data_IF_084252778537
#
_entry.id   IF_084252778537
#
_cell.length_a   1.000
_cell.length_b   1.000
_cell.length_c   1.000
_cell.angle_alpha   90.00
_cell.angle_beta   90.00
_cell.angle_gamma   90.00
#
_symmetry.space_group_name_H-M   'P 1'
#
loop_
_entity.id
_entity.type
_entity.pdbx_description
1 polymer ?
#
# COMPACT_ATOMS: atom_id res chain seq x y z
N UNK A 1 58.90 54.27 -3.42
CA UNK A 1 60.20 55.42 -4.13
C UNK A 1 59.63 55.88 -5.20
N UNK A 2 59.47 57.24 -5.39
CA UNK A 2 59.14 57.87 -6.76
C UNK A 2 57.66 58.06 -7.27
N UNK A 3 57.00 59.55 -6.65
CA UNK A 3 56.27 60.27 -7.93
C UNK A 3 55.31 60.28 -7.20
N UNK A 4 55.41 60.98 -5.63
CA UNK A 4 54.16 62.26 -5.22
C UNK A 4 55.25 63.65 -5.03
N UNK A 5 56.29 63.52 -5.15
CA UNK A 5 57.56 64.99 -5.49
C UNK A 5 57.35 66.16 -6.16
N UNK A 6 56.44 65.82 -7.21
CA UNK A 6 57.29 66.60 -8.52
C UNK A 6 55.81 67.57 -8.65
N UNK A 7 54.72 67.67 -7.60
CA UNK A 7 53.85 69.16 -7.61
C UNK A 7 53.79 69.95 -6.41
N UNK A 8 54.46 69.46 -5.79
CA UNK A 8 55.17 70.40 -4.27
C UNK A 8 56.02 71.61 -4.74
N UNK A 9 56.80 71.40 -5.75
CA UNK A 9 58.03 72.42 -6.31
C UNK A 9 58.05 73.33 -7.28
N UNK A 10 56.58 73.33 -8.17
CA UNK A 10 56.11 74.05 -9.18
C UNK A 10 55.20 75.31 -8.92
N UNK A 11 54.85 75.24 -7.47
CA UNK A 11 54.49 76.61 -6.74
C UNK A 11 55.31 77.69 -6.47
N UNK A 12 56.87 76.84 -6.32
CA UNK A 12 57.74 78.29 -5.59
C UNK A 12 58.79 79.19 -6.79
N UNK A 13 58.26 79.15 -8.12
CA UNK A 13 58.58 80.03 -8.90
C UNK A 13 58.07 80.91 -9.86
N UNK A 14 56.86 81.34 -9.24
CA UNK A 14 55.99 83.21 -9.33
C UNK A 14 56.37 84.00 -8.49
N UNK A 15 57.29 83.88 -8.45
CA UNK A 15 57.58 85.54 -7.33
C UNK A 15 56.95 86.53 -8.15
N UNK A 16 55.68 87.30 -7.63
CA UNK A 16 54.83 87.90 -7.58
C UNK A 16 54.43 88.16 -5.82
N UNK A 17 54.72 89.36 -5.18
CA UNK A 17 54.44 90.13 -4.17
C UNK A 17 53.18 89.73 -3.64
N UNK A 18 54.00 89.00 -2.24
CA UNK A 18 52.92 88.97 -1.12
C UNK A 18 53.10 90.53 -0.59
N UNK A 19 51.14 90.97 -1.18
CA UNK A 19 50.82 91.98 -0.51
C UNK A 19 49.87 91.60 0.78
N UNK A 20 50.83 91.82 1.93
CA UNK A 20 49.94 91.43 3.40
C UNK A 20 48.37 92.77 2.80
N UNK A 21 47.39 91.98 2.54
CA UNK A 21 45.84 92.65 2.65
C UNK A 21 45.53 92.93 3.79
N UNK A 22 45.34 94.53 4.14
CA UNK A 22 45.06 95.04 5.07
C UNK A 22 42.78 94.87 5.23
N UNK A 23 42.88 93.80 5.04
CA UNK A 23 41.48 93.10 5.26
C UNK A 23 41.58 92.06 5.43
N UNK A 24 40.31 91.90 6.42
CA UNK A 24 40.97 90.09 6.91
C UNK A 24 40.41 89.44 6.52
N UNK A 25 40.76 88.25 6.79
CA UNK A 25 40.71 86.72 6.18
C UNK A 25 39.55 86.81 4.74
N UNK A 26 40.32 86.37 3.63
CA UNK A 26 39.50 87.06 2.18
C UNK A 26 37.78 86.30 2.13
N UNK A 27 38.50 84.98 3.01
CA UNK A 27 37.04 83.76 3.42
C UNK A 27 35.86 84.66 3.70
N UNK A 28 35.88 85.45 4.44
CA UNK A 28 35.18 86.21 5.69
C UNK A 28 34.36 87.25 5.08
N UNK A 29 34.53 87.82 4.16
CA UNK A 29 33.84 88.67 3.12
C UNK A 29 32.76 88.65 2.72
N UNK A 30 31.77 89.26 3.49
CA UNK A 30 30.18 89.14 3.08
C UNK A 30 29.60 89.62 1.51
N UNK A 31 30.29 89.87 0.88
CA UNK A 31 30.62 90.28 -0.43
C UNK A 31 30.37 89.29 -0.85
N UNK A 32 30.60 87.77 -0.75
CA UNK A 32 30.68 86.64 -1.74
C UNK A 32 29.74 85.63 -1.36
N UNK A 33 29.13 85.83 0.20
CA UNK A 33 28.09 85.07 0.51
C UNK A 33 26.56 85.06 -0.14
N UNK A 34 26.43 85.97 -1.04
CA UNK A 34 24.91 86.28 -1.94
C UNK A 34 25.47 84.93 -3.13
N UNK A 35 26.66 84.68 -3.51
CA UNK A 35 27.47 83.90 -4.60
C UNK A 35 27.21 82.10 -3.99
N UNK A 36 27.98 82.41 -2.94
CA UNK A 36 27.84 80.96 -2.30
C UNK A 36 26.80 80.25 -2.03
N UNK A 37 25.65 81.27 -1.62
CA UNK A 37 24.22 80.88 -1.55
C UNK A 37 23.71 80.32 -2.32
N UNK A 38 23.68 81.13 -3.44
CA UNK A 38 22.98 80.94 -4.89
C UNK A 38 23.90 79.13 -5.62
N UNK A 39 25.32 78.86 -5.68
CA UNK A 39 25.70 78.39 -5.75
C UNK A 39 25.24 77.30 -5.02
N UNK A 40 25.48 77.42 -4.03
CA UNK A 40 24.97 75.94 -2.64
C UNK A 40 23.20 75.23 -3.30
N UNK A 41 22.74 76.51 -3.36
CA UNK A 41 21.15 76.22 -4.14
C UNK A 41 20.65 75.41 -5.32
N UNK A 42 21.76 76.02 -6.34
CA UNK A 42 21.37 75.34 -7.57
C UNK A 42 22.10 73.65 -7.79
N UNK A 43 23.61 73.72 -7.24
CA UNK A 43 24.00 72.32 -6.49
C UNK A 43 22.97 71.26 -6.04
N UNK A 44 22.39 72.04 -4.56
CA UNK A 44 21.55 71.15 -3.69
C UNK A 44 20.03 70.82 -4.54
N UNK A 45 19.41 71.69 -5.46
CA UNK A 45 18.56 70.95 -6.13
C UNK A 45 18.76 70.61 -7.20
N UNK A 46 19.45 70.16 -7.59
CA UNK A 46 20.23 69.48 -8.97
C UNK A 46 20.53 67.84 -8.26
N UNK A 47 21.43 68.08 -7.15
CA UNK A 47 21.14 66.92 -6.41
C UNK A 47 19.77 66.19 -5.84
N UNK A 48 19.24 67.42 -5.85
CA UNK A 48 17.61 66.45 -4.97
C UNK A 48 16.97 66.22 -6.35
N UNK A 49 17.13 66.79 -7.51
CA UNK A 49 16.42 66.46 -8.41
C UNK A 49 16.52 65.27 -8.97
N UNK A 50 18.19 64.88 -8.70
CA UNK A 50 18.44 63.68 -9.30
C UNK A 50 18.36 62.50 -8.16
N UNK A 51 18.53 62.66 -7.39
CA UNK A 51 17.99 61.68 -6.30
C UNK A 51 16.43 61.38 -6.27
N UNK A 52 15.59 62.15 -6.31
CA UNK A 52 14.04 62.15 -6.08
C UNK A 52 13.77 61.56 -7.84
N UNK A 53 14.52 61.76 -8.71
CA UNK A 53 13.82 61.04 -10.34
C UNK A 53 14.76 60.12 -10.43
N UNK A 54 15.82 59.49 -9.90
CA UNK A 54 17.22 58.27 -10.27
C UNK A 54 16.67 57.01 -9.14
N UNK A 55 17.51 58.06 -8.01
CA UNK A 55 17.84 56.97 -7.03
C UNK A 55 16.46 56.67 -6.56
N UNK A 56 15.42 56.64 -5.99
CA UNK A 56 14.56 56.53 -5.51
C UNK A 56 13.48 55.76 -5.85
N UNK A 57 13.42 55.72 -7.50
CA UNK A 57 12.33 54.74 -8.45
C UNK A 57 13.20 53.27 -8.50
N UNK A 58 14.71 53.52 -8.38
CA UNK A 58 15.71 52.49 -8.49
C UNK A 58 15.40 51.49 -7.08
N UNK A 59 15.36 52.16 -6.18
CA UNK A 59 15.31 51.41 -4.36
C UNK A 59 13.90 50.92 -4.52
N UNK A 60 13.01 51.60 -5.27
CA UNK A 60 11.50 51.07 -4.94
C UNK A 60 11.29 49.72 -6.00
N UNK A 61 11.49 49.88 -7.18
CA UNK A 61 11.40 49.00 -8.08
C UNK A 61 12.22 47.33 -7.77
N UNK A 62 13.32 47.56 -6.58
CA UNK A 62 13.82 46.61 -6.00
C UNK A 62 12.85 45.93 -4.86
N UNK A 63 12.31 47.00 -4.02
CA UNK A 63 11.88 46.33 -3.13
C UNK A 63 10.05 45.66 -3.39
N UNK A 64 9.95 46.55 -4.15
CA UNK A 64 8.63 45.68 -5.49
C UNK A 64 8.53 44.57 -6.00
N UNK A 65 10.06 44.25 -6.44
CA UNK A 65 10.28 43.14 -7.11
C UNK A 65 10.29 41.79 -5.80
N UNK A 66 11.10 42.13 -4.81
CA UNK A 66 11.00 41.46 -3.54
C UNK A 66 10.10 41.07 -3.07
N UNK A 67 8.79 41.96 -2.78
CA UNK A 67 7.85 41.97 -2.24
C UNK A 67 6.92 40.80 -3.46
N UNK A 68 7.10 41.18 -4.06
CA UNK A 68 6.07 40.34 -5.48
C UNK A 68 6.33 38.78 -5.47
N UNK A 69 7.83 39.29 -5.68
CA UNK A 69 8.31 37.71 -5.22
C UNK A 69 8.11 36.40 -3.72
N UNK A 70 7.97 37.14 -2.84
CA UNK A 70 7.58 36.89 -1.39
C UNK A 70 5.79 36.37 -1.53
N UNK A 71 5.50 37.48 -1.86
CA UNK A 71 3.79 37.13 -2.09
C UNK A 71 4.36 35.90 -3.61
N UNK A 72 4.35 35.90 -4.11
CA UNK A 72 4.27 34.59 -4.90
C UNK A 72 4.90 33.48 -4.73
N UNK A 73 6.08 33.53 -3.73
CA UNK A 73 6.29 32.36 -3.16
C UNK A 73 5.01 31.98 -1.90
N UNK A 74 4.86 32.45 -1.39
CA UNK A 74 3.77 32.31 -0.24
C UNK A 74 2.09 31.58 -0.70
N UNK A 75 2.21 32.17 -1.91
CA UNK A 75 0.94 31.67 -2.39
C UNK A 75 1.11 30.54 -3.53
N UNK A 76 2.39 29.90 -3.71
CA UNK A 76 2.85 29.03 -4.43
C UNK A 76 2.66 27.63 -3.42
N UNK A 77 3.64 27.92 -2.19
CA UNK A 77 3.18 27.36 -0.98
C UNK A 77 1.86 27.36 -0.57
N UNK A 78 0.91 27.85 -0.24
CA UNK A 78 -0.09 27.18 0.00
C UNK A 78 -1.09 26.64 -1.11
N UNK A 79 -0.74 26.85 -2.34
CA UNK A 79 -1.41 25.94 -3.30
C UNK A 79 -1.02 24.62 -2.96
N UNK A 80 0.42 24.38 -2.71
CA UNK A 80 1.08 23.17 -3.08
C UNK A 80 0.53 22.52 -1.06
N UNK A 81 0.57 23.20 -0.28
CA UNK A 81 0.04 22.62 1.06
C UNK A 81 -1.31 22.16 0.94
N UNK A 82 -2.25 23.17 0.21
CA UNK A 82 -3.71 22.65 -0.23
C UNK A 82 -3.88 21.35 -0.94
N UNK A 83 -3.00 21.27 -2.13
CA UNK A 83 -2.92 20.06 -2.94
C UNK A 83 -2.44 18.54 -2.13
N UNK A 84 -1.35 18.77 -1.02
CA UNK A 84 -0.82 17.93 -0.35
C UNK A 84 -2.02 17.35 0.84
N UNK A 85 -2.59 18.47 1.19
CA UNK A 85 -3.67 18.05 2.09
C UNK A 85 -4.95 17.38 1.35
N UNK A 86 -5.18 17.74 0.26
CA UNK A 86 -5.98 16.97 -0.43
C UNK A 86 -5.72 15.66 -1.19
N UNK A 87 -4.48 15.74 -1.71
CA UNK A 87 -3.91 14.29 -1.72
C UNK A 87 -3.51 13.63 -0.64
N UNK A 88 -3.28 13.53 0.30
CA UNK A 88 -3.35 12.86 1.95
C UNK A 88 -4.73 12.73 2.27
N UNK A 89 -5.90 13.21 2.25
CA UNK A 89 -7.26 13.58 2.20
C UNK A 89 -7.41 12.02 1.15
N UNK A 90 -7.71 11.99 -0.09
CA UNK A 90 -7.68 11.05 -0.80
C UNK A 90 -6.90 9.38 -0.82
N UNK A 91 -5.66 9.32 -0.02
CA UNK A 91 -4.99 8.35 -0.21
C UNK A 91 -5.43 7.66 1.48
N UNK A 92 -5.73 8.61 2.36
CA UNK A 92 -6.59 7.98 3.84
C UNK A 92 -7.78 7.21 3.29
N UNK A 93 -8.51 8.16 2.49
CA UNK A 93 -9.86 7.30 1.79
C UNK A 93 -9.67 6.17 1.08
N UNK A 94 -8.61 6.06 0.37
CA UNK A 94 -8.16 4.88 -0.54
C UNK A 94 -7.73 3.86 0.31
N UNK A 95 -6.74 3.96 1.49
CA UNK A 95 -6.48 3.02 2.33
C UNK A 95 -7.58 2.74 3.47
N UNK A 96 -8.64 3.16 3.63
CA UNK A 96 -9.92 2.88 3.93
C UNK A 96 -10.91 2.05 3.54
N UNK A 97 -11.12 2.34 2.19
CA UNK A 97 -11.99 1.73 1.45
C UNK A 97 -11.10 0.37 0.83
N UNK A 98 -9.65 0.48 0.47
CA UNK A 98 -9.23 -0.79 0.48
C UNK A 98 -9.65 -1.66 1.84
N UNK A 99 -9.09 -1.08 2.87
CA UNK A 99 -9.42 -2.15 4.23
C UNK A 99 -10.62 -2.50 4.41
N UNK A 100 -12.06 -2.00 4.34
CA UNK A 100 -13.35 -2.56 3.87
C UNK A 100 -13.35 -2.95 2.50
N UNK A 101 -12.82 -3.42 1.70
CA UNK A 101 -13.21 -4.37 0.52
C UNK A 101 -12.21 -5.52 0.40
N UNK A 102 -11.08 -5.72 0.86
CA UNK A 102 -10.64 -6.47 1.94
C UNK A 102 -11.11 -7.23 2.72
N UNK A 103 -11.79 -6.77 3.78
CA UNK A 103 -12.90 -7.62 4.81
C UNK A 103 -13.88 -7.91 4.00
N UNK A 104 -14.77 -7.34 3.01
CA UNK A 104 -15.54 -7.86 2.62
C UNK A 104 -15.52 -9.58 1.76
N UNK A 105 -14.01 -9.07 1.08
CA UNK A 105 -13.53 -10.58 -0.22
C UNK A 105 -13.50 -11.46 1.23
N UNK A 106 -12.70 -11.19 2.38
CA UNK A 106 -12.21 -12.51 3.40
C UNK A 106 -14.04 -13.03 3.72
N UNK A 107 -14.80 -12.12 4.27
CA UNK A 107 -15.76 -12.50 4.74
C UNK A 107 -16.70 -13.24 3.58
N UNK A 108 -16.77 -12.99 2.15
CA UNK A 108 -17.86 -13.69 1.33
C UNK A 108 -16.85 -14.80 0.75
N UNK A 109 -15.45 -14.97 0.45
CA UNK A 109 -14.69 -16.16 0.34
C UNK A 109 -15.15 -17.32 2.00
N UNK A 110 -14.62 -16.39 3.01
CA UNK A 110 -15.11 -17.54 4.07
C UNK A 110 -16.63 -17.87 3.88
N UNK A 111 -17.61 -17.53 3.66
CA UNK A 111 -18.58 -18.03 3.54
C UNK A 111 -19.21 -18.63 2.24
N UNK A 112 -18.58 -18.77 0.85
CA UNK A 112 -18.33 -19.90 -0.08
C UNK A 112 -17.58 -20.60 0.23
N UNK A 113 -16.72 -20.15 1.06
CA UNK A 113 -15.78 -21.94 1.40
C UNK A 113 -16.66 -23.07 2.36
N UNK A 114 -17.20 -21.88 3.43
CA UNK A 114 -18.51 -22.90 4.24
C UNK A 114 -19.38 -23.77 3.65
N UNK A 115 -19.83 -23.05 2.43
CA UNK A 115 -20.97 -23.37 1.88
C UNK A 115 -20.56 -24.17 0.64
N UNK A 116 -19.50 -24.31 0.33
CA UNK A 116 -18.44 -25.34 -0.59
C UNK A 116 -18.31 -26.91 0.38
N UNK A 117 -17.80 -26.34 1.33
CA UNK A 117 -17.51 -27.49 2.52
C UNK A 117 -18.44 -28.23 2.64
N UNK A 118 -19.84 -27.69 3.30
CA UNK A 118 -20.98 -28.61 3.69
C UNK A 118 -21.41 -28.98 2.26
N UNK A 119 -21.78 -28.23 1.51
CA UNK A 119 -22.12 -29.43 -0.27
C UNK A 119 -21.32 -30.70 0.06
N UNK A 120 -20.09 -30.81 -0.27
CA UNK A 120 -19.16 -31.06 -0.11
C UNK A 120 -19.21 -32.98 0.93
N UNK A 121 -19.39 -32.13 2.05
CA UNK A 121 -19.55 -33.33 2.88
C UNK A 121 -21.15 -33.78 2.99
N UNK A 122 -21.97 -33.27 2.50
CA UNK A 122 -23.23 -33.80 2.36
C UNK A 122 -22.94 -34.92 1.19
N UNK A 123 -22.47 -34.33 -0.02
CA UNK A 123 -22.33 -35.57 -1.23
C UNK A 123 -21.48 -36.64 -0.53
N UNK A 124 -20.57 -36.35 0.24
CA UNK A 124 -19.45 -37.53 0.42
C UNK A 124 -20.59 -38.43 1.63
N UNK A 125 -21.29 -37.92 2.18
CA UNK A 125 -22.27 -38.67 3.13
C UNK A 125 -23.50 -39.72 2.56
N UNK A 126 -23.79 -39.24 1.37
CA UNK A 126 -24.74 -39.44 0.95
C UNK A 126 -23.63 -40.69 -0.41
N UNK A 127 -22.60 -40.79 -1.05
CA UNK A 127 -21.54 -41.49 -0.89
C UNK A 127 -21.49 -42.53 -0.05
N UNK A 128 -20.82 -42.26 0.99
CA UNK A 128 -20.87 -43.31 1.99
C UNK A 128 -21.64 -44.24 2.54
N UNK A 129 -23.12 -43.76 2.96
CA UNK A 129 -24.00 -44.39 2.82
C UNK A 129 -24.60 -45.37 1.77
N UNK A 130 -24.43 -45.00 0.32
CA UNK A 130 -24.43 -45.75 -0.48
C UNK A 130 -23.75 -47.14 -0.39
N UNK A 131 -22.60 -46.86 -0.21
CA UNK A 131 -21.47 -47.74 -0.18
C UNK A 131 -21.89 -48.68 0.99
N UNK A 132 -22.04 -48.27 1.83
CA UNK A 132 -22.72 -49.16 3.25
C UNK A 132 -23.80 -49.81 2.67
N UNK A 133 -24.87 -49.39 1.56
CA UNK A 133 -25.89 -50.42 1.58
C UNK A 133 -25.67 -51.06 0.45
N UNK A 134 -24.20 -51.06 -0.42
CA UNK A 134 -24.15 -51.94 -1.21
C UNK A 134 -23.16 -53.01 -0.72
N UNK A 135 -22.32 -52.83 0.45
CA UNK A 135 -21.53 -54.01 1.53
C UNK A 135 -22.33 -54.54 2.08
N UNK A 136 -23.76 -54.05 2.38
CA UNK A 136 -24.26 -55.18 3.99
C UNK A 136 -24.83 -55.87 2.26
N UNK A 137 -25.79 -55.23 1.25
CA UNK A 137 -26.11 -56.48 0.69
C UNK A 137 -25.35 -57.89 -0.25
N UNK A 138 -23.92 -57.03 -0.13
CA UNK A 138 -22.64 -58.13 -0.82
C UNK A 138 -22.44 -59.27 0.42
N UNK A 139 -22.48 -58.68 1.54
CA UNK A 139 -22.46 -59.45 2.87
C UNK A 139 -23.60 -59.99 3.22
N UNK A 140 -24.62 -59.80 2.79
CA UNK A 140 -25.56 -60.83 2.86
C UNK A 140 -25.70 -61.93 1.60
N UNK A 141 -25.88 -61.24 0.24
CA UNK A 141 -25.41 -62.26 -0.85
C UNK A 141 -24.30 -63.34 -0.38
N UNK A 142 -22.87 -62.69 0.28
CA UNK A 142 -21.95 -64.10 0.58
C UNK A 142 -22.41 -64.83 1.24
N UNK A 143 -23.05 -64.35 2.33
CA UNK A 143 -23.79 -64.82 3.70
C UNK A 143 -24.38 -66.31 2.86
N UNK A 144 -25.63 -65.71 2.21
CA UNK A 144 -26.39 -66.59 1.55
C UNK A 144 -25.71 -67.68 0.60
N UNK A 145 -24.98 -67.10 -0.05
CA UNK A 145 -24.56 -68.42 -0.67
C UNK A 145 -23.00 -69.10 -0.25
N UNK A 146 -22.49 -68.78 0.74
CA UNK A 146 -22.02 -69.12 1.42
C UNK A 146 -22.18 -70.43 2.08
N UNK A 147 -23.71 -70.31 2.92
CA UNK A 147 -24.59 -70.92 3.88
C UNK A 147 -24.67 -72.32 2.45
N UNK A 148 -25.29 -72.04 1.10
CA UNK A 148 -25.67 -73.58 0.24
C UNK A 148 -24.42 -73.77 -0.13
N UNK A 149 -23.24 -73.31 -0.24
CA UNK A 149 -21.75 -73.97 -0.38
C UNK A 149 -21.60 -75.36 0.75
N UNK A 150 -21.70 -74.87 2.10
CA UNK A 150 -22.17 -75.81 2.87
C UNK A 150 -22.59 -76.65 3.11
N UNK A 151 -23.87 -76.51 2.63
CA UNK A 151 -25.43 -77.85 2.33
C UNK A 151 -24.66 -78.30 1.03
N UNK A 152 -24.17 -77.85 0.69
CA UNK A 152 -23.43 -79.02 -0.41
C UNK A 152 -21.63 -79.78 -0.47
N UNK A 153 -21.25 -79.04 0.13
CA UNK A 153 -20.06 -79.71 0.76
C UNK A 153 -20.55 -80.79 1.50
N UNK A 154 -21.87 -79.98 2.52
CA UNK A 154 -22.03 -81.58 3.71
C UNK A 154 -22.50 -82.69 3.05
N UNK A 155 -23.24 -82.43 2.44
CA UNK A 155 -24.20 -83.36 1.67
C UNK A 155 -23.10 -84.83 0.41
N UNK A 156 -22.34 -83.54 0.25
CA UNK A 156 -20.86 -84.82 -0.21
C UNK A 156 -20.17 -85.25 0.64
N UNK A 157 -19.94 -84.71 1.88
CA UNK A 157 -19.25 -85.43 2.81
C UNK A 157 -20.03 -86.65 3.52
N UNK A 158 -21.16 -86.63 3.72
CA UNK A 158 -22.03 -87.29 4.40
C UNK A 158 -22.08 -88.42 3.28
N UNK A 159 -22.46 -87.75 2.23
CA UNK A 159 -22.65 -89.44 1.08
C UNK A 159 -21.21 -89.91 0.61
N UNK A 160 -20.17 -89.67 1.08
CA UNK A 160 -19.22 -90.46 1.05
C UNK A 160 -18.94 -91.08 2.12
N UNK A 161 -19.58 -90.64 3.04
CA UNK A 161 -18.72 -90.93 4.51
C UNK A 161 -19.83 -92.41 4.49
N UNK A 162 -21.26 -92.38 4.10
CA UNK A 162 -22.12 -93.29 4.21
C UNK A 162 -21.60 -94.61 3.19
N UNK A 163 -21.12 -93.98 2.19
CA UNK A 163 -20.72 -95.47 1.32
C UNK A 163 -19.47 -96.01 1.38
N UNK A 164 -18.42 -95.18 2.17
CA UNK A 164 -17.07 -96.09 2.99
C UNK A 164 -17.99 -96.75 3.91
N UNK A 165 -19.13 -96.73 5.10
CA UNK A 165 -19.31 -97.29 6.32
C UNK A 165 -20.00 -98.82 5.45
N UNK A 166 -21.16 -97.98 5.02
CA UNK A 166 -22.53 -99.42 4.63
C UNK A 166 -22.29 -99.71 3.10
N UNK A 167 -21.14 -99.46 2.61
CA UNK A 167 -20.70 -100.13 1.08
C UNK A 167 -22.02 -99.60 0.25
N UNK A 168 -23.34 -99.26 0.33
CA UNK A 168 -24.29 -98.55 -0.44
C UNK A 168 -24.11 -97.26 -0.63
N UNK A 169 -24.78 -96.43 -1.74
CA UNK A 169 -25.01 -95.24 -2.14
C UNK A 169 -26.62 -94.79 -1.18
N UNK A 170 -25.75 -93.90 0.16
CA UNK A 170 -27.50 -93.96 0.68
C UNK A 170 -28.20 -92.58 -0.04
N UNK A 171 -29.57 -92.76 0.70
CA UNK A 171 -30.37 -91.84 -0.21
C UNK A 171 -30.24 -90.34 -0.16
N UNK A 172 -29.60 -89.90 -1.59
CA UNK A 172 -29.63 -88.46 -1.63
C UNK A 172 -30.89 -87.54 -1.16
N UNK A 173 -32.51 -88.05 -1.38
CA UNK A 173 -32.94 -87.25 -0.58
C UNK A 173 -33.41 -86.91 0.81
N UNK A 174 -33.25 -88.02 1.27
CA UNK A 174 -33.40 -88.03 2.84
C UNK A 174 -31.96 -87.00 3.38
N UNK A 175 -30.93 -87.26 3.00
CA UNK A 175 -29.37 -86.66 3.58
C UNK A 175 -29.58 -85.16 3.13
N UNK A 176 -30.23 -84.40 1.91
CA UNK A 176 -30.74 -83.67 1.44
C UNK A 176 -31.76 -82.73 2.32
N UNK A 177 -32.52 -83.40 2.82
CA UNK A 177 -33.56 -82.99 3.83
C UNK A 177 -32.91 -82.18 5.01
N UNK A 178 -32.81 -83.61 5.67
CA UNK A 178 -31.53 -83.34 7.03
C UNK A 178 -30.67 -82.29 7.28
N UNK A 179 -29.96 -82.14 5.91
CA UNK A 179 -28.80 -81.05 6.06
C UNK A 179 -29.88 -79.85 6.52
N UNK A 180 -30.71 -80.12 4.86
CA UNK A 180 -31.27 -78.48 5.22
C UNK A 180 -31.97 -77.88 6.26
N UNK A 181 -32.47 -78.99 7.01
CA UNK A 181 -33.43 -78.84 8.21
C UNK A 181 -32.30 -78.45 8.84
N UNK A 182 -30.85 -78.90 9.73
CA UNK A 182 -29.68 -78.52 10.55
C UNK A 182 -29.58 -76.96 9.87
N UNK A 183 -29.42 -76.95 9.12
CA UNK A 183 -28.86 -75.36 8.31
C UNK A 183 -29.72 -74.44 9.11
N UNK A 184 -31.30 -75.09 8.43
CA UNK A 184 -32.37 -74.01 9.11
C UNK A 184 -32.53 -73.67 10.79
N UNK A 185 -32.36 -74.91 11.71
CA UNK A 185 -32.15 -74.66 12.57
C UNK A 185 -30.75 -73.47 13.23
N UNK A 186 -29.79 -74.02 12.85
CA UNK A 186 -28.99 -73.01 12.87
C UNK A 186 -28.75 -71.95 12.56
N UNK A 187 -29.90 -71.66 11.44
CA UNK A 187 -30.51 -69.73 10.97
C UNK A 187 -30.79 -69.03 12.11
N UNK A 188 -31.86 -69.99 13.03
CA UNK A 188 -33.21 -69.44 13.62
C UNK A 188 -32.53 -69.41 15.36
N UNK A 189 -31.31 -69.98 15.49
CA UNK A 189 -30.93 -69.70 16.75
C UNK A 189 -29.47 -69.01 17.31
N UNK A 190 -29.33 -68.31 16.40
CA UNK A 190 -28.49 -66.88 16.99
C UNK A 190 -29.11 -65.60 17.55
N UNK A 191 -28.56 -65.41 18.93
CA UNK A 191 -29.41 -63.94 19.20
C UNK A 191 -29.66 -63.06 18.14
#
# INVERSE_FOLDING_TARGET
MGKFSIFLIFSTLFGGSLFAAEAGMPQLDPKYWASQAFWLIVIFLSIYLLIARVFIPKIKGSIDTRENKIRKDLEEAKMYREEAEKKLKMYKNLIESAKADSKKILSESRQKLNDDIQAKKEKVQKEIELETINAEKEIQKFKSDSLKKVGLISEDIVSNLLKDIFGEDGNKSSIRATISEVIKQQRTTKP
#
